data_IF_772626350110
#
_entry.id   IF_772626350110
#
_cell.length_a   1.000
_cell.length_b   1.000
_cell.length_c   1.000
_cell.angle_alpha   90.00
_cell.angle_beta   90.00
_cell.angle_gamma   90.00
#
_symmetry.space_group_name_H-M   'P 1'
#
loop_
_entity.id
_entity.type
_entity.pdbx_description
1 polymer ?
#
# COMPACT_ATOMS: atom_id res chain seq x y z
N UNK A 1 -8.20 11.32 -21.28
CA UNK A 1 -6.85 12.09 -20.86
C UNK A 1 -5.90 10.82 -20.28
N UNK A 2 -4.61 11.05 -20.71
CA UNK A 2 -3.68 10.09 -20.93
C UNK A 2 -3.00 10.65 -19.57
N UNK A 3 -2.34 10.17 -18.76
CA UNK A 3 -0.93 9.89 -17.79
C UNK A 3 -0.12 10.07 -18.54
N UNK A 4 1.13 11.57 -17.72
CA UNK A 4 2.41 11.65 -18.46
C UNK A 4 3.48 10.42 -18.34
N UNK A 5 3.01 9.84 -17.17
CA UNK A 5 4.20 8.94 -16.77
C UNK A 5 3.82 7.61 -16.47
N UNK A 6 4.20 6.22 -16.83
CA UNK A 6 3.64 4.83 -16.58
C UNK A 6 3.15 3.87 -17.42
N UNK A 7 2.73 2.96 -17.18
CA UNK A 7 2.31 1.74 -19.06
C UNK A 7 1.60 1.49 -17.83
N UNK A 8 1.09 1.67 -16.71
CA UNK A 8 -0.26 1.00 -15.97
C UNK A 8 -0.34 1.62 -14.68
N UNK A 9 -2.17 1.98 -14.28
CA UNK A 9 -2.03 2.05 -13.45
C UNK A 9 -2.17 0.99 -12.13
N UNK A 10 -1.82 1.12 -11.00
CA UNK A 10 -1.61 0.42 -10.12
C UNK A 10 -2.30 0.62 -8.53
N UNK A 11 -2.64 1.39 -8.62
CA UNK A 11 -3.35 1.92 -7.06
C UNK A 11 -4.10 2.91 -7.19
N UNK A 12 -5.24 3.52 -6.50
CA UNK A 12 -5.91 4.89 -6.20
C UNK A 12 -6.66 4.85 -4.98
N UNK A 13 -6.42 6.15 -4.57
CA UNK A 13 -6.76 5.92 -3.03
C UNK A 13 -7.40 7.37 -3.00
N UNK A 14 -8.31 8.03 -2.17
CA UNK A 14 -8.72 8.87 -1.65
C UNK A 14 -8.03 9.56 -0.64
N UNK A 15 -8.02 10.56 -0.72
CA UNK A 15 -6.71 11.23 0.73
C UNK A 15 -7.22 12.83 0.48
N UNK A 16 -7.88 13.69 1.41
CA UNK A 16 -8.25 14.74 1.72
C UNK A 16 -8.60 15.39 0.48
N UNK A 17 -9.68 15.27 -0.26
CA UNK A 17 -10.80 15.38 -1.25
C UNK A 17 -10.33 15.52 -2.58
N UNK A 18 -9.20 14.65 -3.02
CA UNK A 18 -8.83 14.51 -4.14
C UNK A 18 -8.17 12.40 -4.27
N UNK A 19 -8.56 12.43 -5.40
CA UNK A 19 -8.15 10.92 -5.46
C UNK A 19 -6.28 11.02 -6.00
N UNK A 20 -5.67 9.79 -5.14
CA UNK A 20 -4.60 10.11 -5.53
C UNK A 20 -4.41 8.79 -6.28
N UNK A 21 -3.24 8.65 -7.26
CA UNK A 21 -3.55 7.81 -8.39
C UNK A 21 -1.85 7.18 -8.80
N UNK A 22 -1.90 5.86 -8.75
CA UNK A 22 0.01 5.50 -9.04
C UNK A 22 -0.28 4.62 -9.85
N UNK A 23 1.19 4.70 -10.69
CA UNK A 23 1.29 3.90 -11.74
C UNK A 23 2.30 3.20 -11.36
N UNK A 24 2.72 2.74 -12.19
CA UNK A 24 4.02 1.60 -12.03
C UNK A 24 5.18 2.49 -11.98
N UNK A 25 5.45 3.36 -11.92
CA UNK A 25 6.99 5.36 -12.28
C UNK A 25 6.46 6.22 -11.52
N UNK A 26 5.10 6.41 -11.48
CA UNK A 26 4.51 7.56 -11.03
C UNK A 26 3.38 7.98 -10.32
N UNK A 27 3.47 9.42 -9.70
CA UNK A 27 2.20 9.75 -8.76
C UNK A 27 1.41 10.61 -8.94
N UNK A 28 0.21 10.46 -9.25
CA UNK A 28 -0.86 11.84 -9.91
C UNK A 28 -1.64 11.79 -8.89
N UNK A 29 -2.60 13.16 -8.74
CA UNK A 29 -3.59 13.71 -8.48
C UNK A 29 -4.56 13.91 -9.34
N UNK A 30 -5.93 13.52 -9.41
CA UNK A 30 -6.97 13.70 -9.84
C UNK A 30 -7.84 14.55 -8.61
N UNK A 31 -8.79 15.77 -9.28
CA UNK A 31 -9.52 16.66 -8.37
C UNK A 31 -10.58 17.34 -8.99
N UNK A 32 -11.74 17.84 -8.62
CA UNK A 32 -12.92 17.80 -9.77
C UNK A 32 -12.29 19.49 -9.40
N UNK A 33 -12.41 20.02 -10.59
CA UNK A 33 -12.20 20.97 -10.85
C UNK A 33 -13.30 22.11 -11.72
N UNK A 34 -14.35 21.35 -11.84
CA UNK A 34 -15.82 22.01 -12.75
C UNK A 34 -15.67 22.21 -13.96
N UNK A 35 -16.68 23.10 -14.49
CA UNK A 35 -17.09 23.15 -16.24
C UNK A 35 -15.42 24.16 -16.91
N UNK A 36 -15.54 23.49 -18.12
CA UNK A 36 -15.65 23.20 -18.68
C UNK A 36 -14.56 21.23 -18.47
N UNK A 37 -14.02 21.48 -17.66
CA UNK A 37 -13.15 20.24 -17.89
C UNK A 37 -13.01 18.85 -16.40
N UNK A 38 -14.50 19.29 -15.55
CA UNK A 38 -14.88 18.02 -14.79
C UNK A 38 -13.68 17.55 -13.69
N UNK A 39 -12.46 17.29 -14.38
CA UNK A 39 -11.27 16.71 -13.01
C UNK A 39 -9.95 17.09 -14.11
N UNK A 40 -9.65 17.62 -13.22
CA UNK A 40 -7.86 18.09 -13.50
C UNK A 40 -6.90 17.39 -12.88
N UNK A 41 -5.58 16.74 -14.12
CA UNK A 41 -4.77 15.90 -13.14
C UNK A 41 -3.62 16.26 -13.15
N UNK A 42 -2.44 16.41 -11.63
CA UNK A 42 -1.63 16.87 -11.50
C UNK A 42 -0.46 15.58 -11.25
N UNK A 43 0.43 15.46 -11.86
CA UNK A 43 2.03 14.84 -11.61
C UNK A 43 2.21 15.18 -10.10
N UNK A 44 2.23 14.26 -9.21
CA UNK A 44 2.92 14.51 -7.92
C UNK A 44 4.15 14.25 -7.80
N UNK A 45 4.77 13.11 -8.06
CA UNK A 45 5.83 12.26 -8.40
C UNK A 45 6.17 11.36 -9.57
N UNK A 46 7.52 11.11 -9.54
CA UNK A 46 8.79 10.16 -10.43
C UNK A 46 9.25 9.50 -9.65
N UNK A 47 9.39 8.10 -10.66
CA UNK A 47 10.38 7.30 -9.53
C UNK A 47 9.97 6.63 -8.22
N UNK A 48 8.18 6.88 -8.14
CA UNK A 48 7.78 6.70 -6.72
C UNK A 48 6.42 5.80 -7.21
N UNK A 49 6.13 5.10 -8.41
CA UNK A 49 5.09 4.05 -8.26
C UNK A 49 4.96 3.18 -7.04
N UNK A 50 3.59 2.39 -7.14
CA UNK A 50 2.91 1.63 -6.07
C UNK A 50 3.47 -0.01 -6.83
N UNK A 51 3.68 -0.82 -5.81
CA UNK A 51 4.42 -2.23 -5.96
C UNK A 51 3.04 -2.93 -6.62
N UNK A 52 1.69 -2.86 -6.30
CA UNK A 52 0.45 -3.42 -6.23
C UNK A 52 -0.83 -2.57 -5.89
N UNK A 53 -1.98 -2.85 -6.37
CA UNK A 53 -3.56 -2.91 -6.27
C UNK A 53 -3.54 -2.20 -5.02
N UNK A 54 -3.22 -3.00 -4.06
CA UNK A 54 -3.75 -2.99 -2.78
C UNK A 54 -2.58 -2.37 -1.42
N UNK A 55 -1.39 -2.17 -2.34
CA UNK A 55 -0.34 -1.99 -1.77
C UNK A 55 -0.19 0.20 -1.10
N UNK A 56 -1.41 0.47 -1.43
CA UNK A 56 -1.31 1.65 -0.97
C UNK A 56 -2.46 2.29 -0.30
N UNK A 57 -2.35 2.87 1.59
CA UNK A 57 -3.69 3.18 2.37
C UNK A 57 -3.21 4.94 2.39
N UNK A 58 -4.51 5.13 2.99
CA UNK A 58 -4.49 6.69 3.68
C UNK A 58 -4.73 6.52 5.00
N UNK A 59 -4.27 7.68 5.91
CA UNK A 59 -4.19 7.77 7.40
C UNK A 59 -4.34 9.45 7.42
N UNK A 60 -5.37 9.94 8.25
CA UNK A 60 -5.72 10.76 7.94
C UNK A 60 -5.03 12.06 7.45
N UNK A 61 -5.35 11.65 5.68
CA UNK A 61 -5.05 12.53 4.76
C UNK A 61 -3.29 12.63 4.45
N UNK A 62 -2.46 11.31 4.68
CA UNK A 62 -1.25 11.10 4.48
C UNK A 62 -1.42 9.54 3.57
N UNK A 63 -1.24 9.42 2.63
CA UNK A 63 -0.84 7.98 1.74
C UNK A 63 0.22 7.44 2.06
N UNK A 64 0.26 6.52 2.36
CA UNK A 64 1.51 5.72 2.46
C UNK A 64 1.55 4.42 1.41
N UNK A 65 2.80 4.45 0.80
CA UNK A 65 2.62 2.79 -0.01
C UNK A 65 4.13 1.88 -0.20
N UNK A 66 4.08 1.09 -0.48
CA UNK A 66 5.18 -0.10 -0.83
C UNK A 66 5.69 0.21 -2.31
N UNK A 67 6.67 0.92 -2.16
CA UNK A 67 7.32 1.35 -4.15
C UNK A 67 7.41 -0.05 -4.56
N UNK A 68 7.07 0.92 -5.78
CA UNK A 68 7.41 -1.01 -7.17
C UNK A 68 8.95 -0.63 -7.30
N UNK A 69 9.86 0.35 -6.82
CA UNK A 69 11.32 -0.15 -6.98
C UNK A 69 11.84 -0.32 -5.87
N UNK A 70 11.01 -0.54 -4.78
CA UNK A 70 11.53 -0.92 -3.40
C UNK A 70 11.07 0.25 -2.15
N UNK A 71 11.39 -0.02 -1.36
CA UNK A 71 11.00 1.07 -0.10
C UNK A 71 9.75 1.75 0.17
N UNK A 72 9.60 2.38 1.09
CA UNK A 72 8.33 2.49 1.64
C UNK A 72 8.27 4.09 1.90
N UNK A 73 6.93 5.03 1.10
CA UNK A 73 7.12 6.39 0.51
C UNK A 73 5.74 6.80 1.49
N UNK A 74 5.90 7.89 1.43
CA UNK A 74 4.35 8.73 2.16
C UNK A 74 4.55 9.84 1.04
N UNK A 75 3.34 10.24 1.30
CA UNK A 75 2.79 11.63 0.99
C UNK A 75 1.60 12.46 1.43
N UNK A 76 2.01 13.46 2.64
CA UNK A 76 2.07 14.60 3.46
C UNK A 76 1.74 16.25 2.01
N UNK A 77 1.63 16.16 1.00
CA UNK A 77 1.98 17.44 0.27
C UNK A 77 3.17 16.87 -0.73
N UNK A 78 3.65 16.70 -0.26
CA UNK A 78 5.16 16.07 -0.68
C UNK A 78 5.32 14.51 -0.93
N UNK A 79 5.98 13.93 -1.95
CA UNK A 79 6.60 12.90 -1.80
C UNK A 79 8.05 12.19 -0.85
N UNK A 80 8.03 11.42 -0.02
CA UNK A 80 8.79 11.43 1.11
C UNK A 80 9.10 9.94 1.26
N UNK A 81 10.17 9.30 1.17
CA UNK A 81 10.85 7.89 1.54
C UNK A 81 10.95 8.02 3.04
N UNK A 82 10.55 7.09 3.70
CA UNK A 82 10.04 6.72 5.13
C UNK A 82 11.34 5.78 5.09
N UNK A 83 12.29 6.14 6.56
CA UNK A 83 13.64 5.35 6.53
C UNK A 83 13.14 3.75 7.49
N UNK A 84 13.22 3.02 6.54
CA UNK A 84 13.12 1.65 7.22
C UNK A 84 14.05 0.95 7.65
N UNK A 85 14.31 0.22 8.74
CA UNK A 85 15.12 -0.53 9.28
C UNK A 85 15.57 -1.65 9.28
N UNK A 86 14.32 -2.15 8.68
CA UNK A 86 14.22 -3.97 7.80
C UNK A 86 14.11 -3.80 6.57
N UNK A 87 14.29 -2.50 5.87
CA UNK A 87 14.30 -2.07 4.47
C UNK A 87 14.92 -3.51 3.17
N UNK A 88 16.00 -3.90 3.66
CA UNK A 88 17.24 -5.38 3.37
C UNK A 88 16.51 -6.29 3.26
N UNK A 89 16.32 -6.55 4.62
CA UNK A 89 15.32 -8.00 5.12
C UNK A 89 13.75 -8.12 4.16
N UNK A 90 12.88 -7.08 4.05
CA UNK A 90 11.80 -7.11 3.23
C UNK A 90 11.82 -6.95 1.67
N UNK A 91 12.99 -6.28 1.18
CA UNK A 91 13.15 -6.27 -0.50
C UNK A 91 14.40 -7.56 -0.90
N UNK A 92 14.55 -8.16 -0.11
CA UNK A 92 15.74 -9.35 -0.02
C UNK A 92 14.53 -10.49 0.15
N UNK A 93 13.54 -10.98 0.76
CA UNK A 93 12.80 -11.77 1.14
C UNK A 93 11.31 -11.73 0.12
N UNK A 94 11.21 -10.66 0.06
CA UNK A 94 9.83 -10.10 -1.28
C UNK A 94 9.79 -10.90 -2.04
N UNK A 95 8.54 -11.91 -2.67
CA UNK A 95 8.56 -12.17 -3.84
C UNK A 95 8.35 -10.92 -4.81
N UNK A 96 8.32 -10.16 -5.70
CA UNK A 96 8.50 -8.37 -6.57
C UNK A 96 6.67 -9.15 -7.02
N UNK A 97 5.73 -9.22 -6.91
CA UNK A 97 4.24 -9.35 -7.44
C UNK A 97 3.26 -8.13 -7.14
N UNK A 98 2.71 -7.93 -7.82
CA UNK A 98 1.55 -7.06 -7.39
C UNK A 98 0.51 -7.73 -6.04
N UNK A 99 0.70 -8.79 -5.75
CA UNK A 99 -0.28 -9.34 -4.28
C UNK A 99 0.61 -8.67 -3.14
N UNK A 100 0.29 -7.34 -2.99
CA UNK A 100 0.77 -7.27 -1.36
C UNK A 100 -0.53 -6.28 -1.16
N UNK A 101 -0.80 -6.42 0.35
CA UNK A 101 -2.05 -6.04 0.52
C UNK A 101 -1.72 -4.97 1.72
N UNK A 102 -2.18 -3.65 1.70
CA UNK A 102 -1.95 -2.81 2.78
C UNK A 102 -3.07 -2.85 3.58
N UNK A 103 -2.76 -2.14 4.87
CA UNK A 103 -3.98 -2.47 6.09
C UNK A 103 -3.55 -1.57 7.13
N UNK A 104 -4.80 -0.61 7.93
CA UNK A 104 -4.45 -0.06 8.66
C UNK A 104 -5.00 -0.39 10.26
N UNK A 105 -4.16 -0.25 11.52
CA UNK A 105 -4.67 -0.48 12.42
C UNK A 105 -4.53 1.03 13.25
N UNK A 106 -5.91 1.84 13.28
CA UNK A 106 -5.88 2.87 13.67
C UNK A 106 -5.57 2.94 15.30
N UNK A 107 -6.04 2.29 16.28
CA UNK A 107 -5.88 1.71 17.41
C UNK A 107 -4.63 1.42 17.96
N UNK A 108 -3.37 0.96 17.11
CA UNK A 108 -2.05 0.92 17.16
C UNK A 108 -1.52 2.20 16.60
N UNK A 109 -1.85 2.80 15.73
CA UNK A 109 -1.28 3.68 14.60
C UNK A 109 -0.39 2.49 14.15
N UNK A 110 -0.71 1.52 13.29
CA UNK A 110 -0.12 0.95 12.72
C UNK A 110 -0.68 1.02 10.82
N UNK A 111 0.28 0.54 10.43
CA UNK A 111 0.10 0.43 9.11
C UNK A 111 0.81 -0.65 8.74
N UNK A 112 0.29 -1.88 7.91
CA UNK A 112 0.54 -3.28 7.90
C UNK A 112 0.99 -3.29 6.36
N UNK A 113 1.82 -4.05 5.99
CA UNK A 113 2.13 -4.58 4.05
C UNK A 113 2.03 -6.27 4.17
N UNK A 114 1.30 -7.06 3.65
CA UNK A 114 1.45 -8.31 4.23
C UNK A 114 1.62 -8.30 2.57
N UNK A 115 2.95 -9.55 2.29
CA UNK A 115 3.56 -9.50 1.52
C UNK A 115 3.74 -11.59 0.76
N UNK A 116 3.72 -11.64 0.10
CA UNK A 116 4.60 -13.09 -0.41
C UNK A 116 6.31 -13.08 -0.52
N UNK A 117 6.73 -14.17 0.78
CA UNK A 117 8.15 -14.10 0.50
C UNK A 117 8.54 -15.06 -0.75
N UNK A 118 10.05 -14.72 -1.14
CA UNK A 118 10.52 -15.55 -2.00
C UNK A 118 10.21 -16.87 -2.47
N UNK A 119 9.64 -17.66 -1.65
CA UNK A 119 9.58 -18.78 -1.32
C UNK A 119 7.98 -19.51 -1.25
N UNK A 120 7.22 -18.50 -1.08
CA UNK A 120 5.91 -18.41 -1.01
C UNK A 120 4.93 -18.19 -2.87
N UNK A 121 3.74 -18.55 -2.81
CA UNK A 121 3.36 -18.18 -3.95
C UNK A 121 1.52 -17.52 -2.72
N UNK A 122 1.73 -17.53 -2.11
CA UNK A 122 0.53 -17.22 -0.86
C UNK A 122 0.93 -15.58 0.06
N UNK A 123 0.55 -14.72 0.43
CA UNK A 123 0.92 -13.85 1.23
C UNK A 123 1.29 -14.20 2.69
N UNK A 124 2.44 -14.80 3.07
CA UNK A 124 2.76 -15.07 4.20
C UNK A 124 3.59 -14.16 5.21
N UNK A 125 3.74 -12.82 5.13
CA UNK A 125 4.78 -12.17 6.04
C UNK A 125 3.86 -10.86 6.18
N UNK A 126 4.51 -10.18 6.79
CA UNK A 126 3.87 -9.00 7.09
C UNK A 126 5.33 -7.85 7.96
N UNK A 127 5.33 -6.88 7.32
CA UNK A 127 5.79 -5.54 7.69
C UNK A 127 5.09 -5.01 8.25
N UNK A 128 5.09 -4.03 9.85
CA UNK A 128 4.31 -2.97 10.07
C UNK A 128 5.44 -2.09 10.30
N UNK A 129 4.74 -0.76 10.18
CA UNK A 129 5.39 0.34 10.42
C UNK A 129 4.38 1.14 11.54
N UNK A 130 4.32 1.61 12.41
CA UNK A 130 3.75 2.40 13.46
C UNK A 130 4.49 3.54 13.19
N UNK A 131 3.29 4.52 12.78
CA UNK A 131 3.55 5.63 11.92
C UNK A 131 3.72 7.00 13.16
N UNK A 132 3.19 6.90 14.27
CA UNK A 132 3.85 7.83 15.63
C UNK A 132 4.92 7.90 16.22
N UNK A 133 5.28 6.69 16.36
CA UNK A 133 6.42 6.31 16.77
C UNK A 133 7.67 6.17 15.81
N UNK A 134 7.21 5.49 14.55
CA UNK A 134 8.35 5.59 13.40
C UNK A 134 9.19 4.41 13.33
N UNK A 135 8.81 3.25 13.85
CA UNK A 135 9.36 2.09 14.67
C UNK A 135 8.73 1.21 13.59
N UNK A 136 9.50 0.18 12.93
CA UNK A 136 9.19 -1.25 12.01
C UNK A 136 9.22 -2.42 13.23
N UNK A 137 8.47 -3.21 12.53
CA UNK A 137 8.30 -4.94 12.75
C UNK A 137 8.07 -5.79 11.97
N UNK A 138 8.53 -6.73 11.87
CA UNK A 138 8.00 -7.83 10.48
C UNK A 138 7.81 -9.20 11.70
N UNK A 139 6.97 -9.97 10.58
CA UNK A 139 6.50 -11.46 11.43
C UNK A 139 6.07 -12.03 9.95
N UNK A 140 5.94 -13.22 10.66
CA UNK A 140 4.65 -14.24 9.79
C UNK A 140 3.32 -13.81 9.84
N UNK A 141 2.58 -13.37 9.43
CA UNK A 141 1.49 -13.18 8.89
C UNK A 141 0.40 -13.05 7.87
N UNK A 142 -0.45 -14.04 7.31
CA UNK A 142 -1.12 -14.15 5.88
C UNK A 142 -2.27 -13.20 5.79
N UNK A 143 -2.53 -12.00 5.45
CA UNK A 143 -4.02 -11.27 5.04
C UNK A 143 -4.00 -11.49 3.84
N UNK A 144 -5.09 -12.16 3.20
CA UNK A 144 -5.51 -11.44 1.56
C UNK A 144 -5.56 -10.12 1.55
N UNK A 145 -6.78 -9.71 2.75
CA UNK A 145 -7.53 -8.91 2.51
C UNK A 145 -7.68 -8.47 3.85
N UNK A 146 -8.09 -6.76 4.57
CA UNK A 146 -7.64 -6.37 5.37
C UNK A 146 -9.06 -5.08 5.21
N UNK A 147 -9.52 -4.67 6.51
CA UNK A 147 -10.71 -3.67 6.77
C UNK A 147 -10.21 -3.18 8.14
N UNK A 148 -9.94 -1.91 8.37
CA UNK A 148 -9.50 -1.37 9.64
C UNK A 148 -11.21 -1.43 10.06
N UNK A 149 -11.13 -0.89 11.98
CA UNK A 149 -11.93 -0.86 12.54
C UNK A 149 -13.09 0.38 11.96
N UNK A 150 -14.48 -0.02 11.79
CA UNK A 150 -15.36 1.16 11.64
C UNK A 150 -16.66 0.55 12.41
N UNK A 151 -17.67 0.12 11.44
CA UNK A 151 -18.84 -0.31 11.92
C UNK A 151 -18.83 -1.12 12.83
N UNK A 152 -17.67 -2.06 12.94
CA UNK A 152 -17.14 -3.20 13.97
C UNK A 152 -15.95 -2.57 14.85
N UNK A 153 -15.79 -3.00 15.83
CA UNK A 153 -15.04 -2.43 17.00
C UNK A 153 -13.72 -3.01 17.02
N UNK A 154 -13.29 -4.24 16.44
CA UNK A 154 -11.85 -4.70 15.71
C UNK A 154 -11.32 -4.30 13.85
N UNK A 155 -10.66 -4.58 13.62
CA UNK A 155 -10.13 -4.81 12.53
C UNK A 155 -10.30 -6.09 12.16
N UNK A 156 -10.74 -6.19 10.92
CA UNK A 156 -11.02 -7.54 10.14
C UNK A 156 -10.18 -8.13 8.86
N UNK A 157 -9.48 -9.49 8.77
CA UNK A 157 -8.37 -9.78 8.31
C UNK A 157 -9.08 -11.23 7.74
N UNK A 158 -9.26 -11.40 6.20
CA UNK A 158 -9.14 -12.42 5.67
C UNK A 158 -7.75 -13.66 5.21
N UNK A 159 -7.77 -14.60 5.13
CA UNK A 159 -6.62 -15.54 5.60
C UNK A 159 -7.06 -16.53 4.28
N UNK A 160 -5.81 -16.99 3.37
CA UNK A 160 -6.02 -18.61 2.46
C UNK A 160 -5.75 -19.60 3.99
N UNK A 161 -6.79 -20.04 4.06
CA UNK A 161 -6.80 -21.61 4.99
C UNK A 161 -6.04 -22.66 3.57
N UNK A 162 -4.96 -22.95 3.52
CA UNK A 162 -4.68 -24.18 2.63
C UNK A 162 -6.19 -25.35 3.29
N UNK A 163 -6.72 -25.77 1.98
CA UNK A 163 -7.91 -26.88 2.20
C UNK A 163 -7.00 -27.44 2.54
N UNK A 164 -7.24 -28.35 4.11
CA UNK A 164 -6.76 -29.79 4.55
C UNK A 164 -7.41 -30.79 3.72
N UNK A 165 -6.86 -31.12 3.02
CA UNK A 165 -6.83 -32.40 2.10
C UNK A 165 -6.65 -33.66 3.40
N UNK A 166 -7.91 -33.73 3.71
CA UNK A 166 -7.86 -34.96 4.67
C UNK A 166 -7.62 -36.16 3.72
N UNK A 167 -5.88 -36.72 4.14
CA UNK A 167 -6.03 -38.02 3.78
C UNK A 167 -6.80 -39.14 4.07
N UNK A 168 -7.47 -39.47 3.01
CA UNK A 168 -8.20 -40.94 3.50
C UNK A 168 -7.51 -42.21 3.73
#
# INVERSE_FOLDING_TARGET
QRLSDGSEIRAAVRSSGQILIWTDTSMHSMQFIGPPFTFGFKQLGRQCGCVGQHAAVDVDGVAYWMGASGGFLKFDGSVQTIPCSVEDYVFTDIRLVPEVYAGVNADFNEISWFYPSSNSNEIDRVVVYNYMEKVWSIGTLSRTAWSDKGVFAKPYGTDFLPSSTASA
#
